data_IF_204591191692
#
_entry.id   IF_204591191692
#
_cell.length_a   1.000
_cell.length_b   1.000
_cell.length_c   1.000
_cell.angle_alpha   90.00
_cell.angle_beta   90.00
_cell.angle_gamma   90.00
#
_symmetry.space_group_name_H-M   'P 1'
#
loop_
_entity.id
_entity.type
_entity.pdbx_description
1 polymer ?
#
# COMPACT_ATOMS: atom_id res chain seq x y z
N UNK A 1 -4.38 -7.31 19.17
CA UNK A 1 -4.66 -5.85 18.05
C UNK A 1 -5.79 -5.48 17.60
N UNK A 2 -6.11 -4.35 17.35
CA UNK A 2 -7.81 -3.93 17.06
C UNK A 2 -8.08 -4.31 15.49
N UNK A 3 -9.11 -5.16 15.66
CA UNK A 3 -9.33 -5.69 13.95
C UNK A 3 -9.75 -4.56 12.74
N UNK A 4 -10.68 -3.70 13.40
CA UNK A 4 -10.96 -2.45 12.79
C UNK A 4 -9.43 -1.83 12.27
N UNK A 5 -8.68 -1.99 13.16
CA UNK A 5 -7.41 -1.16 12.83
C UNK A 5 -6.62 -1.99 11.52
N UNK A 6 -6.30 -3.53 11.98
CA UNK A 6 -6.15 -4.69 10.78
C UNK A 6 -6.75 -4.11 9.41
N UNK A 7 -8.61 -3.95 9.11
CA UNK A 7 -9.41 -4.39 8.60
C UNK A 7 -8.86 -2.71 7.29
N UNK A 8 -8.81 -1.68 8.37
CA UNK A 8 -8.29 -0.32 7.75
C UNK A 8 -6.99 0.10 7.08
N UNK A 9 -5.91 -0.85 7.63
CA UNK A 9 -4.42 -1.23 7.29
C UNK A 9 -4.46 -2.32 5.69
N UNK A 10 -5.33 -2.85 5.60
CA UNK A 10 -5.66 -4.24 4.56
C UNK A 10 -6.05 -3.07 3.69
N UNK A 11 -7.45 -2.60 3.94
CA UNK A 11 -8.08 -1.43 3.05
C UNK A 11 -7.20 -0.65 2.34
N UNK A 12 -6.55 -0.14 2.76
CA UNK A 12 -5.37 0.64 2.48
C UNK A 12 -4.03 0.28 1.66
N UNK A 13 -3.64 -0.84 1.95
CA UNK A 13 -2.80 -1.28 1.19
C UNK A 13 -3.86 -1.74 -0.32
N UNK A 14 -4.71 -2.37 -0.29
CA UNK A 14 -5.28 -2.87 -1.41
C UNK A 14 -5.77 -1.45 -2.67
N UNK A 15 -6.11 -0.28 -1.85
CA UNK A 15 -6.03 0.84 -2.78
C UNK A 15 -4.77 1.46 -3.35
N UNK A 16 -3.78 1.23 -2.83
CA UNK A 16 -2.47 1.84 -2.84
C UNK A 16 -2.21 0.94 -4.03
N UNK A 17 -2.23 -0.59 -4.06
CA UNK A 17 -1.71 -1.60 -5.20
C UNK A 17 -2.98 -0.97 -6.47
N UNK A 18 -3.89 -0.72 -6.24
CA UNK A 18 -4.85 0.09 -7.27
C UNK A 18 -4.20 1.10 -7.58
N UNK A 19 -3.25 2.03 -7.27
CA UNK A 19 -2.52 3.88 -7.72
C UNK A 19 -1.08 3.23 -8.11
N UNK A 20 -0.40 1.99 -7.92
CA UNK A 20 1.17 2.08 -8.05
C UNK A 20 1.19 1.07 -9.44
N UNK A 21 2.56 1.00 -9.90
CA UNK A 21 3.21 0.90 -11.49
C UNK A 21 2.67 -0.19 -12.16
N UNK A 22 1.61 -1.34 -11.47
CA UNK A 22 1.35 -2.46 -11.97
C UNK A 22 0.24 -2.12 -13.30
N UNK A 23 -0.33 -0.52 -12.88
CA UNK A 23 -1.75 -0.54 -14.39
C UNK A 23 -0.79 -0.15 -15.43
N UNK A 24 -0.95 -1.02 -16.09
CA UNK A 24 -0.26 -1.47 -18.09
C UNK A 24 -0.43 -0.05 -18.91
N UNK A 25 -0.92 1.04 -18.15
CA UNK A 25 -0.98 1.90 -19.32
C UNK A 25 0.50 3.65 -18.72
N UNK A 26 1.00 2.87 -17.60
CA UNK A 26 1.60 5.05 -17.58
C UNK A 26 2.58 4.52 -17.35
N UNK A 27 3.08 5.98 -18.01
CA UNK A 27 4.77 6.07 -18.26
C UNK A 27 5.52 6.15 -17.16
N UNK A 28 6.83 5.14 -17.23
CA UNK A 28 7.42 4.17 -16.13
C UNK A 28 8.14 5.18 -14.91
N UNK A 29 7.98 6.63 -15.22
CA UNK A 29 9.02 7.63 -14.43
C UNK A 29 7.94 8.59 -13.71
N UNK A 30 6.89 8.79 -13.11
CA UNK A 30 6.28 9.73 -12.29
C UNK A 30 6.82 9.22 -10.88
N UNK A 31 7.32 10.34 -10.38
CA UNK A 31 7.47 10.03 -8.63
C UNK A 31 6.26 9.64 -8.15
N UNK A 32 5.13 10.08 -8.31
CA UNK A 32 4.04 9.83 -7.37
C UNK A 32 3.81 8.39 -7.54
N UNK A 33 4.26 7.63 -8.11
CA UNK A 33 4.28 6.19 -8.12
C UNK A 33 5.25 5.28 -7.09
N UNK A 34 6.28 6.11 -7.12
CA UNK A 34 7.19 5.77 -6.37
C UNK A 34 7.17 6.04 -4.72
N UNK A 35 6.75 6.76 -4.60
CA UNK A 35 5.59 7.37 -3.39
C UNK A 35 4.95 6.08 -3.33
N UNK A 36 3.81 5.70 -4.23
CA UNK A 36 2.99 4.56 -3.70
C UNK A 36 3.28 3.64 -3.89
N UNK A 37 4.40 3.18 -3.97
CA UNK A 37 5.31 1.61 -3.65
C UNK A 37 5.67 1.74 -2.30
N UNK A 38 6.96 3.15 -2.00
CA UNK A 38 7.01 3.57 -0.55
C UNK A 38 5.59 3.30 0.65
N UNK A 39 4.72 4.12 0.37
CA UNK A 39 3.49 3.53 1.14
C UNK A 39 3.07 2.35 1.23
N UNK A 40 3.14 1.63 0.06
CA UNK A 40 2.76 -0.07 0.12
C UNK A 40 3.30 -0.74 1.09
N UNK A 41 5.09 -0.54 0.95
CA UNK A 41 5.66 -0.94 1.76
C UNK A 41 5.31 -0.72 3.16
N UNK A 42 5.35 0.60 3.92
CA UNK A 42 5.00 1.11 5.25
C UNK A 42 3.40 0.14 5.61
N UNK A 43 2.76 0.30 4.49
CA UNK A 43 1.24 -0.51 5.52
C UNK A 43 1.97 -2.00 5.55
N UNK A 44 2.45 -2.50 4.71
CA UNK A 44 2.55 -3.90 4.88
C UNK A 44 3.34 -4.48 5.97
N UNK A 45 4.63 -4.01 6.45
CA UNK A 45 5.69 -3.33 7.78
C UNK A 45 4.55 -3.50 8.99
N UNK A 46 3.50 -2.94 8.75
CA UNK A 46 2.22 -2.20 9.61
C UNK A 46 1.67 -3.62 10.31
N UNK A 47 0.93 -3.59 9.08
CA UNK A 47 -0.11 -5.20 9.25
C UNK A 47 0.90 -6.51 9.99
N UNK A 48 2.57 -6.68 9.49
CA UNK A 48 3.04 -7.63 10.15
C UNK A 48 3.44 -7.34 11.77
N UNK A 49 3.61 -6.02 11.95
CA UNK A 49 4.19 -5.67 13.55
C UNK A 49 2.22 -5.56 13.78
N UNK A 50 1.24 -5.67 13.10
CA UNK A 50 -0.31 -5.52 13.44
C UNK A 50 -0.42 -7.56 13.85
N UNK A 51 0.03 -8.06 13.43
CA UNK A 51 -0.52 -9.48 13.12
C UNK A 51 0.53 -10.42 14.17
N UNK A 52 2.11 -9.76 14.58
CA UNK A 52 2.78 -10.32 15.74
C UNK A 52 2.12 -10.17 16.92
#
# INVERSE_FOLDING_TARGET
MNQKLLDNLEFVHSRLKWLSKDRKIVLPHHKTFDLVDELMDKVSESIDIAKK
#
